data_IF_012053244721
#
_entry.id   IF_012053244721
#
_cell.length_a   1.000
_cell.length_b   1.000
_cell.length_c   1.000
_cell.angle_alpha   90.00
_cell.angle_beta   90.00
_cell.angle_gamma   90.00
#
_symmetry.space_group_name_H-M   'P 1'
#
loop_
_entity.id
_entity.type
_entity.pdbx_description
1 polymer ?
#
# COMPACT_ATOMS: atom_id res chain seq x y z
N UNK A 1 8.79 -19.65 -27.24
CA UNK A 1 7.54 -20.03 -27.43
C UNK A 1 6.65 -19.00 -26.68
N UNK A 2 6.79 -17.94 -25.86
CA UNK A 2 6.53 -16.86 -25.81
C UNK A 2 5.59 -16.00 -26.47
N UNK A 3 7.26 -15.35 -26.95
CA UNK A 3 7.43 -14.80 -28.38
C UNK A 3 6.46 -14.84 -29.53
N UNK A 4 6.53 -16.20 -30.31
CA UNK A 4 5.98 -16.65 -30.69
C UNK A 4 4.38 -16.70 -31.05
N UNK A 5 3.99 -17.16 -29.45
CA UNK A 5 2.53 -16.94 -28.86
C UNK A 5 1.72 -15.73 -29.12
N UNK A 6 2.60 -14.83 -28.96
CA UNK A 6 1.88 -13.56 -28.92
C UNK A 6 1.99 -12.71 -30.55
N UNK A 7 3.25 -12.86 -30.79
CA UNK A 7 3.16 -12.58 -32.76
C UNK A 7 2.19 -13.45 -33.27
N UNK A 8 1.75 -14.67 -33.17
CA UNK A 8 0.51 -15.52 -33.82
C UNK A 8 -0.73 -14.63 -33.34
N UNK A 9 -1.06 -14.67 -32.11
CA UNK A 9 -2.18 -13.98 -31.45
C UNK A 9 -2.52 -12.28 -31.53
N UNK A 10 -1.46 -11.42 -32.39
CA UNK A 10 -1.42 -10.01 -32.50
C UNK A 10 -1.33 -9.26 -31.30
N UNK A 11 -0.71 -10.21 -30.21
CA UNK A 11 -0.72 -9.49 -28.69
C UNK A 11 0.46 -8.50 -28.66
N UNK A 12 0.19 -6.98 -28.86
CA UNK A 12 1.04 -6.26 -28.16
C UNK A 12 1.97 -6.40 -26.33
N UNK A 13 0.87 -6.77 -25.58
CA UNK A 13 1.09 -7.12 -24.34
C UNK A 13 0.55 -8.29 -23.56
N UNK A 14 1.66 -8.91 -22.56
CA UNK A 14 0.82 -9.72 -21.89
C UNK A 14 1.05 -9.62 -20.32
N UNK A 15 -0.11 -9.42 -19.35
CA UNK A 15 0.09 -9.15 -18.10
C UNK A 15 0.42 -10.72 -17.12
N UNK A 16 1.28 -11.29 -16.25
CA UNK A 16 1.48 -11.93 -15.87
C UNK A 16 0.77 -12.52 -14.15
N UNK A 17 -0.23 -13.10 -14.42
CA UNK A 17 -0.68 -13.36 -12.68
C UNK A 17 0.11 -13.88 -11.79
N UNK A 18 -0.26 -13.77 -10.89
CA UNK A 18 0.80 -14.28 -9.69
C UNK A 18 -0.07 -15.67 -9.06
N UNK A 19 -1.44 -15.76 -9.38
CA UNK A 19 -1.95 -17.05 -8.97
C UNK A 19 -2.41 -17.71 -10.56
N UNK A 20 -2.39 -18.95 -9.91
CA UNK A 20 -2.60 -19.74 -10.76
C UNK A 20 -3.59 -21.11 -10.57
N UNK A 21 -3.48 -22.01 -11.06
CA UNK A 21 -4.59 -23.15 -10.42
C UNK A 21 -4.55 -23.54 -9.12
N UNK A 22 -3.72 -23.80 -8.34
CA UNK A 22 -4.09 -23.75 -6.74
C UNK A 22 -4.93 -22.79 -5.75
N UNK A 23 -4.91 -21.17 -6.60
CA UNK A 23 -5.88 -20.63 -6.07
C UNK A 23 -6.90 -20.35 -6.85
N UNK A 24 -7.59 -20.89 -7.85
CA UNK A 24 -8.46 -21.43 -8.60
C UNK A 24 -9.08 -22.46 -7.87
N UNK A 25 -8.47 -23.72 -7.50
CA UNK A 25 -9.08 -24.76 -7.25
C UNK A 25 -9.36 -24.53 -4.84
N UNK A 26 -8.87 -23.53 -4.77
CA UNK A 26 -9.05 -23.08 -3.40
C UNK A 26 -10.65 -21.97 -3.60
N UNK A 27 -10.64 -21.29 -4.32
CA UNK A 27 -11.92 -20.43 -4.92
C UNK A 27 -13.10 -21.57 -5.08
N UNK A 28 -13.12 -22.03 -6.50
CA UNK A 28 -14.34 -23.38 -6.16
C UNK A 28 -14.30 -24.06 -4.99
N UNK A 29 -13.63 -24.49 -4.45
CA UNK A 29 -13.70 -25.06 -3.10
C UNK A 29 -14.60 -24.45 -2.00
N UNK A 30 -14.27 -23.26 -1.26
CA UNK A 30 -14.67 -22.61 -0.42
C UNK A 30 -15.45 -21.56 -0.75
N UNK A 31 -15.46 -20.88 -2.00
CA UNK A 31 -16.45 -19.82 -2.21
C UNK A 31 -17.45 -19.89 -3.42
N UNK A 32 -17.40 -21.02 -4.19
CA UNK A 32 -18.54 -21.57 -5.17
C UNK A 32 -19.87 -20.92 -4.32
N UNK A 33 -20.56 -20.64 -3.78
CA UNK A 33 -22.06 -20.46 -2.83
C UNK A 33 -21.92 -18.88 -2.99
N UNK A 34 -20.52 -18.27 -3.22
CA UNK A 34 -20.91 -16.31 -2.97
C UNK A 34 -21.24 -15.99 -4.78
N UNK A 35 -21.97 -15.13 -4.81
CA UNK A 35 -22.46 -14.32 -5.79
C UNK A 35 -20.98 -14.00 -6.86
N UNK A 36 -20.97 -14.47 -7.89
CA UNK A 36 -19.74 -13.91 -8.81
C UNK A 36 -19.88 -12.54 -9.47
N UNK A 37 -18.91 -11.60 -9.18
CA UNK A 37 -17.46 -12.10 -8.89
C UNK A 37 -17.38 -11.60 -7.23
N UNK A 38 -16.97 -12.77 -6.68
CA UNK A 38 -16.91 -12.31 -5.16
C UNK A 38 -16.11 -11.59 -4.50
N UNK A 39 -14.94 -11.13 -5.38
CA UNK A 39 -14.31 -9.73 -5.43
C UNK A 39 -14.93 -8.87 -6.22
N UNK A 40 -16.03 -7.55 -6.37
CA UNK A 40 -15.66 -6.78 -7.41
C UNK A 40 -14.89 -5.88 -7.59
N UNK A 41 -13.85 -5.02 -6.62
CA UNK A 41 -12.36 -4.41 -6.62
C UNK A 41 -11.50 -4.89 -6.08
N UNK A 42 -10.98 -5.84 -6.28
CA UNK A 42 -9.58 -6.50 -5.65
C UNK A 42 -8.69 -5.75 -5.11
N UNK A 43 -8.51 -3.73 -5.52
CA UNK A 43 -7.27 -3.06 -4.95
C UNK A 43 -8.08 -2.71 -3.86
N UNK A 44 -9.32 -2.26 -3.91
CA UNK A 44 -9.77 -1.59 -2.72
C UNK A 44 -10.27 -2.98 -1.56
N UNK A 45 -10.53 -4.36 -1.77
CA UNK A 45 -10.10 -5.12 -1.37
C UNK A 45 -9.03 -5.66 -0.25
N UNK A 46 -8.12 -5.70 -1.03
CA UNK A 46 -6.71 -6.01 -0.75
C UNK A 46 -6.37 -4.97 0.53
N UNK A 47 -6.71 -3.42 -0.02
CA UNK A 47 -6.27 -2.31 1.23
C UNK A 47 -7.40 -2.57 2.66
N UNK A 48 -8.36 -2.85 1.98
CA UNK A 48 -9.03 -2.98 3.30
C UNK A 48 -8.76 -3.90 4.40
N UNK A 49 -8.54 -5.39 3.62
CA UNK A 49 -8.58 -6.55 4.04
C UNK A 49 -7.07 -6.26 4.88
N UNK A 50 -6.05 -5.26 4.18
CA UNK A 50 -5.03 -5.25 5.46
C UNK A 50 -5.11 -4.36 6.05
N UNK A 51 -5.98 -3.10 6.15
CA UNK A 51 -6.14 -2.41 7.38
C UNK A 51 -7.12 -3.49 8.33
N UNK A 52 -7.98 -4.09 7.92
CA UNK A 52 -8.43 -4.98 9.12
C UNK A 52 -7.99 -5.76 9.62
N UNK A 53 -6.59 -6.38 8.92
CA UNK A 53 -5.98 -7.43 9.42
C UNK A 53 -4.69 -7.08 10.87
N UNK A 54 -4.62 -5.71 10.84
CA UNK A 54 -3.98 -4.72 11.26
C UNK A 54 -4.94 -4.03 12.19
N UNK A 55 -5.48 -4.01 12.44
CA UNK A 55 -6.90 -3.73 13.63
C UNK A 55 -6.71 -2.22 13.23
N UNK A 56 -6.50 -1.34 12.33
CA UNK A 56 -6.27 -0.18 12.07
C UNK A 56 -7.50 0.94 12.69
N UNK A 57 -7.47 1.92 13.32
CA UNK A 57 -8.28 2.86 13.65
C UNK A 57 -9.30 3.30 12.51
N UNK A 58 -10.61 2.90 12.58
CA UNK A 58 -11.13 2.56 11.55
C UNK A 58 -11.79 4.35 11.68
N UNK A 59 -12.22 4.71 12.64
CA UNK A 59 -13.05 6.12 12.90
C UNK A 59 -11.53 7.03 12.22
N UNK A 60 -10.56 7.39 13.14
CA UNK A 60 -9.49 8.07 12.37
C UNK A 60 -8.94 7.85 11.16
N UNK A 61 -8.43 6.73 10.39
CA UNK A 61 -8.12 6.14 9.02
C UNK A 61 -9.32 6.44 7.92
N UNK A 62 -10.35 6.80 8.27
CA UNK A 62 -11.74 7.52 7.34
C UNK A 62 -11.81 8.62 7.57
N UNK A 63 -11.43 9.13 8.54
CA UNK A 63 -11.79 10.90 8.98
C UNK A 63 -10.30 11.68 7.93
N UNK A 64 -8.85 10.62 8.34
CA UNK A 64 -8.43 11.25 7.55
C UNK A 64 -8.29 11.41 5.81
N UNK A 65 -8.58 10.01 5.33
CA UNK A 65 -9.14 9.70 3.99
C UNK A 65 -10.26 10.38 4.02
N UNK A 66 -11.22 10.89 4.47
CA UNK A 66 -12.23 11.97 3.41
C UNK A 66 -11.44 13.60 3.75
N UNK A 67 -10.48 13.85 4.28
CA UNK A 67 -10.47 15.06 4.53
C UNK A 67 -8.95 15.39 3.16
N UNK A 68 -8.26 13.74 3.39
CA UNK A 68 -7.39 13.95 2.61
C UNK A 68 -7.71 14.23 1.02
N UNK A 69 -8.85 13.41 0.90
CA UNK A 69 -9.54 13.08 -0.89
C UNK A 69 -10.29 14.40 -1.09
N UNK A 70 -10.94 15.27 0.10
CA UNK A 70 -11.68 16.40 0.08
C UNK A 70 -10.27 17.46 -0.54
N UNK A 71 -9.23 17.50 -0.14
CA UNK A 71 -8.06 18.64 -0.60
C UNK A 71 -7.66 18.30 -1.53
N UNK A 72 -7.63 16.83 -2.00
CA UNK A 72 -6.96 16.40 -3.39
C UNK A 72 -8.16 16.72 -4.87
N UNK A 73 -9.30 17.29 -4.78
CA UNK A 73 -10.31 16.99 -5.32
C UNK A 73 -10.20 18.98 -5.63
N UNK A 74 -10.30 19.34 -4.41
CA UNK A 74 -9.82 20.97 -4.22
C UNK A 74 -8.77 21.48 -4.91
N UNK A 75 -7.63 20.60 -4.79
CA UNK A 75 -6.26 21.07 -5.43
C UNK A 75 -6.03 20.60 -6.66
N UNK A 76 -7.02 19.95 -7.45
CA UNK A 76 -6.93 18.95 -8.99
C UNK A 76 -6.86 20.19 -9.76
N UNK A 77 -6.66 21.09 -9.78
CA UNK A 77 -5.94 22.30 -10.80
C UNK A 77 -4.56 22.74 -10.56
N UNK A 78 -3.91 22.61 -9.55
CA UNK A 78 -2.69 22.70 -9.32
C UNK A 78 -1.61 21.72 -9.58
N UNK A 79 -2.47 20.67 -9.32
CA UNK A 79 -1.80 19.07 -9.62
C UNK A 79 -2.13 18.21 -10.51
N UNK A 80 -2.89 18.68 -11.50
CA UNK A 80 -3.57 18.29 -12.59
C UNK A 80 -4.18 16.17 -12.60
N UNK A 81 -3.38 15.57 -11.50
CA UNK A 81 -3.77 14.20 -11.35
C UNK A 81 -5.39 14.03 -11.74
N UNK A 82 -5.28 12.58 -11.52
CA UNK A 82 -6.91 11.98 -11.73
C UNK A 82 -7.18 11.06 -10.96
N UNK A 83 -8.09 9.76 -11.56
CA UNK A 83 -8.61 8.52 -10.56
C UNK A 83 -7.24 7.88 -10.31
N UNK A 84 -6.21 7.67 -11.03
CA UNK A 84 -5.35 6.78 -10.18
C UNK A 84 -4.74 6.92 -9.05
N UNK A 85 -4.33 8.63 -9.30
CA UNK A 85 -3.40 9.08 -8.30
C UNK A 85 -4.45 9.37 -6.69
N UNK A 86 -5.86 9.39 -6.84
CA UNK A 86 -6.23 9.72 -6.13
C UNK A 86 -6.79 7.98 -5.13
N UNK A 87 -6.82 7.25 -5.84
CA UNK A 87 -7.09 5.39 -5.43
C UNK A 87 -5.38 5.25 -4.76
N UNK A 88 -4.41 5.80 -4.83
CA UNK A 88 -3.23 5.44 -4.24
C UNK A 88 -3.09 6.63 -3.25
N UNK A 89 -3.93 8.23 -2.78
CA UNK A 89 -4.01 8.34 -2.13
C UNK A 89 -4.78 7.80 -1.20
N UNK A 90 -6.18 7.32 -1.59
CA UNK A 90 -7.08 6.46 -0.48
C UNK A 90 -6.55 5.49 0.03
N UNK A 91 -5.64 4.77 -0.50
CA UNK A 91 -5.20 3.58 -0.22
C UNK A 91 -3.88 4.19 1.10
N UNK A 92 -3.26 5.02 0.55
CA UNK A 92 -1.82 5.48 1.92
C UNK A 92 -2.33 5.76 3.09
N UNK A 93 -4.08 6.80 3.18
CA UNK A 93 -4.97 7.19 3.74
C UNK A 93 -5.07 6.34 5.16
N UNK A 94 -5.93 5.50 3.84
CA UNK A 94 -6.31 4.02 5.02
C UNK A 94 -5.02 3.03 5.74
N UNK A 95 -3.78 3.21 5.49
CA UNK A 95 -2.74 2.72 5.71
C UNK A 95 -1.78 3.16 6.69
N UNK A 96 -2.03 4.29 6.58
CA UNK A 96 -0.84 5.63 6.92
C UNK A 96 -0.33 4.81 8.56
N UNK A 97 -1.28 4.93 9.24
CA UNK A 97 -1.38 4.56 11.00
C UNK A 97 -0.92 2.81 11.18
N UNK A 98 -0.98 2.29 10.24
CA UNK A 98 -1.01 0.70 10.79
C UNK A 98 0.43 0.47 11.94
N UNK A 99 1.55 0.73 11.72
CA UNK A 99 2.57 0.76 12.25
C UNK A 99 2.16 0.43 13.98
N UNK A 100 1.63 1.87 14.00
CA UNK A 100 0.98 1.72 15.75
C UNK A 100 0.80 0.26 16.26
N UNK A 101 0.36 -0.44 15.89
CA UNK A 101 0.20 -1.73 16.29
C UNK A 101 1.30 -2.71 16.85
N UNK A 102 2.35 -2.25 16.25
CA UNK A 102 4.14 -2.45 16.67
C UNK A 102 4.60 -1.29 18.00
N UNK A 103 4.43 -0.30 17.48
CA UNK A 103 5.08 0.75 18.40
C UNK A 103 4.91 2.16 17.49
N UNK A 104 4.18 2.78 18.67
CA UNK A 104 3.69 4.36 19.00
C UNK A 104 4.68 4.99 18.05
N UNK A 105 5.96 4.86 18.86
CA UNK A 105 7.18 5.66 17.90
C UNK A 105 8.02 5.16 16.82
N UNK A 106 8.60 6.15 15.95
CA UNK A 106 8.15 5.83 14.51
C UNK A 106 7.33 4.41 13.88
N UNK A 107 6.24 4.75 14.35
CA UNK A 107 4.95 3.51 13.20
C UNK A 107 4.81 3.99 12.24
N UNK A 108 5.00 5.11 11.35
CA UNK A 108 5.43 5.76 10.27
C UNK A 108 6.10 4.69 9.02
N UNK A 109 7.72 4.50 9.97
CA UNK A 109 8.33 3.42 8.92
C UNK A 109 7.86 1.84 9.14
N UNK A 110 7.44 1.91 10.73
CA UNK A 110 6.96 0.39 10.88
C UNK A 110 5.63 0.20 9.66
N UNK A 111 4.34 0.68 9.29
CA UNK A 111 3.33 1.00 8.11
C UNK A 111 3.72 0.69 7.05
N UNK A 112 5.07 1.39 6.28
CA UNK A 112 5.93 1.46 5.54
C UNK A 112 6.41 -0.32 5.56
N UNK A 113 6.94 -0.92 5.95
CA UNK A 113 7.46 -1.93 6.25
C UNK A 113 6.68 -2.67 6.18
N UNK A 114 5.31 -2.73 6.83
CA UNK A 114 4.06 -3.82 6.60
C UNK A 114 3.19 -3.75 5.11
N UNK A 115 3.41 -3.00 4.47
CA UNK A 115 2.58 -2.71 3.50
C UNK A 115 3.86 -3.54 2.38
N UNK A 116 5.13 -3.14 2.61
CA UNK A 116 6.09 -3.78 1.39
C UNK A 116 6.09 -4.88 1.36
N UNK A 117 5.97 -5.37 2.81
CA UNK A 117 6.37 -7.13 3.07
C UNK A 117 5.29 -7.81 2.55
N UNK A 118 4.05 -7.47 3.30
CA UNK A 118 2.93 -7.89 2.44
C UNK A 118 2.12 -7.69 1.58
N UNK A 119 2.60 -6.71 0.39
CA UNK A 119 2.12 -6.34 -0.78
C UNK A 119 0.62 -5.90 -0.85
N UNK A 120 0.22 -5.46 -2.03
CA UNK A 120 -1.43 -4.89 -2.15
C UNK A 120 -1.42 -6.10 -3.56
N UNK A 121 -2.47 -6.76 -3.46
CA UNK A 121 -3.63 -7.41 -4.43
C UNK A 121 -3.40 -6.56 -5.58
N UNK A 122 -3.66 -6.78 -6.64
CA UNK A 122 -4.50 -5.66 -7.54
C UNK A 122 -3.40 -4.17 -8.13
N UNK A 123 -2.73 -4.08 -7.28
CA UNK A 123 -1.78 -3.11 -7.38
C UNK A 123 -0.43 -3.61 -7.95
N UNK A 124 0.13 -2.49 -8.84
CA UNK A 124 1.76 -2.63 -9.49
C UNK A 124 2.85 -2.30 -8.57
N UNK A 125 4.33 -3.02 -8.62
CA UNK A 125 4.46 -2.86 -7.63
C UNK A 125 5.53 -1.46 -7.30
N UNK A 126 5.35 -0.84 -8.59
CA UNK A 126 5.42 1.06 -8.19
C UNK A 126 4.44 1.45 -7.83
N UNK A 127 3.28 0.99 -7.81
CA UNK A 127 2.30 1.66 -6.70
C UNK A 127 2.20 1.44 -5.29
N UNK A 128 2.85 0.17 -5.13
CA UNK A 128 3.08 -0.33 -3.83
C UNK A 128 4.25 0.66 -3.07
N UNK A 129 5.11 0.76 -3.56
CA UNK A 129 6.09 1.48 -3.27
C UNK A 129 5.67 3.07 -3.13
N UNK A 130 4.85 3.83 -4.14
CA UNK A 130 4.62 4.98 -3.62
C UNK A 130 3.41 4.97 -2.57
N UNK A 131 2.31 4.11 -2.64
CA UNK A 131 1.49 4.08 -1.02
C UNK A 131 2.44 3.70 -0.01
N UNK A 132 3.44 3.12 0.13
CA UNK A 132 4.27 2.56 1.31
C UNK A 132 4.99 3.94 1.80
N UNK A 133 5.49 4.55 0.51
CA UNK A 133 6.55 6.03 0.96
C UNK A 133 5.43 6.58 1.48
N UNK A 134 4.42 6.94 0.71
CA UNK A 134 3.36 7.97 1.52
C UNK A 134 3.13 7.49 2.76
N UNK A 135 2.67 6.36 3.25
CA UNK A 135 2.80 6.42 4.95
C UNK A 135 4.02 6.40 5.45
N UNK A 136 5.06 6.45 4.99
CA UNK A 136 6.52 6.78 5.69
C UNK A 136 6.07 8.14 6.14
N UNK A 137 6.29 8.78 4.84
CA UNK A 137 6.37 10.64 4.94
C UNK A 137 4.74 11.47 5.47
N UNK A 138 3.65 10.69 6.29
CA UNK A 138 2.49 11.35 6.14
C UNK A 138 3.09 11.90 7.59
N UNK A 139 3.88 11.77 8.46
CA UNK A 139 4.21 12.87 9.53
C UNK A 139 5.37 13.63 9.76
N UNK A 140 6.49 13.10 9.25
CA UNK A 140 7.68 13.22 9.55
C UNK A 140 8.86 13.12 8.58
N UNK A 141 9.83 13.92 8.36
CA UNK A 141 11.16 14.09 7.28
C UNK A 141 10.86 14.47 6.05
N UNK A 142 11.37 14.64 4.78
CA UNK A 142 11.18 14.74 3.66
C UNK A 142 10.84 13.55 2.73
N UNK A 143 10.07 13.55 1.76
CA UNK A 143 10.01 12.62 0.90
C UNK A 143 10.94 12.63 0.11
N UNK A 144 11.40 11.26 -0.09
CA UNK A 144 12.65 10.65 -0.74
C UNK A 144 12.02 9.33 -1.17
N UNK A 145 12.63 9.08 -2.37
CA UNK A 145 12.54 7.52 -2.48
C UNK A 145 13.47 6.68 -2.65
N UNK A 146 14.11 6.76 -1.74
CA UNK A 146 15.33 6.00 -1.03
C UNK A 146 15.60 4.15 -1.14
N UNK A 147 15.87 3.59 -1.82
CA UNK A 147 15.64 2.26 -1.84
C UNK A 147 14.53 1.38 -3.06
N UNK A 148 13.37 2.42 -3.74
CA UNK A 148 12.72 2.49 -4.46
C UNK A 148 13.07 3.03 -5.70
N UNK A 149 14.23 3.45 -6.08
CA UNK A 149 14.63 3.81 -7.26
C UNK A 149 14.07 3.69 -8.49
N UNK A 150 15.06 2.11 -8.93
CA UNK A 150 14.60 0.99 -9.80
C UNK A 150 13.14 0.92 -9.61
N UNK A 151 11.70 1.22 -9.04
CA UNK A 151 10.73 1.08 -9.31
C UNK A 151 9.52 1.68 -9.82
N UNK A 152 10.40 3.33 -9.90
CA UNK A 152 9.87 4.56 -9.95
C UNK A 152 9.75 4.98 -11.49
N UNK A 153 9.06 5.76 -11.74
CA UNK A 153 9.41 6.57 -12.84
C UNK A 153 9.60 7.97 -12.72
N UNK A 154 9.67 8.96 -13.86
CA UNK A 154 9.88 10.30 -13.73
C UNK A 154 8.66 11.41 -13.57
N UNK A 155 8.50 11.31 -12.78
CA UNK A 155 7.57 12.39 -12.17
C UNK A 155 7.39 11.83 -10.90
N UNK A 156 7.33 10.81 -10.31
CA UNK A 156 7.15 10.28 -9.25
C UNK A 156 7.56 10.72 -7.72
N UNK A 157 8.85 11.08 -8.02
CA UNK A 157 9.40 12.15 -6.74
C UNK A 157 8.31 13.55 -6.06
N UNK A 158 7.94 14.02 -7.67
CA UNK A 158 6.63 15.10 -7.06
C UNK A 158 5.36 14.52 -6.88
N UNK A 159 4.94 13.58 -7.53
CA UNK A 159 3.75 13.23 -7.42
C UNK A 159 3.87 12.62 -5.98
N UNK A 160 4.75 11.74 -4.99
CA UNK A 160 4.96 11.25 -3.75
C UNK A 160 4.79 12.49 -2.87
N UNK A 161 5.89 13.42 -3.30
CA UNK A 161 6.20 14.93 -2.75
C UNK A 161 4.59 15.83 -2.15
N UNK A 162 4.04 16.08 -3.52
CA UNK A 162 2.52 16.84 -3.65
C UNK A 162 1.55 15.81 -2.56
N UNK A 163 1.16 14.37 -2.62
CA UNK A 163 0.14 13.52 -2.18
C UNK A 163 0.50 13.16 -0.87
N UNK A 164 1.75 13.18 -0.08
CA UNK A 164 2.31 13.36 1.11
C UNK A 164 2.00 14.43 1.34
N UNK A 165 2.03 15.59 0.86
CA UNK A 165 2.10 17.02 1.70
C UNK A 165 0.23 16.99 1.67
N UNK A 166 -0.64 16.66 0.91
CA UNK A 166 -1.83 16.36 1.21
C UNK A 166 -2.52 15.54 2.36
N UNK A 167 -1.45 14.13 2.24
CA UNK A 167 -2.05 13.53 3.29
C UNK A 167 -1.51 14.17 4.61
N UNK A 168 -0.61 14.41 5.14
CA UNK A 168 0.21 15.51 6.06
C UNK A 168 -0.79 16.31 6.58
N UNK A 169 -1.88 17.23 5.95
CA UNK A 169 -2.70 18.51 6.04
C UNK A 169 -3.98 17.74 6.24
N UNK A 170 -4.42 16.64 5.78
CA UNK A 170 -5.75 15.41 6.16
C UNK A 170 -5.33 15.04 7.66
N UNK A 171 -4.18 14.78 8.33
CA UNK A 171 -4.21 14.66 9.17
C UNK A 171 -4.24 15.62 10.36
N UNK A 172 -3.78 16.66 9.86
CA UNK A 172 -3.78 17.97 10.95
C UNK A 172 -5.03 18.20 11.79
N UNK A 173 -5.74 18.30 10.79
CA UNK A 173 -7.30 18.64 10.80
C UNK A 173 -8.11 17.61 11.15
N UNK A 174 -7.92 16.58 11.40
CA UNK A 174 -8.54 15.23 11.87
C UNK A 174 -8.26 15.49 13.88
N UNK A 175 -7.36 16.29 14.01
CA UNK A 175 -7.13 15.88 15.68
C UNK A 175 -7.90 17.18 16.31
N UNK A 176 -8.73 17.49 15.56
CA UNK A 176 -9.63 18.80 16.43
C UNK A 176 -11.39 18.60 16.87
N UNK A 177 -11.76 17.71 15.70
CA UNK A 177 -12.72 17.24 15.62
C UNK A 177 -13.20 15.49 16.24
N UNK A 178 -13.84 15.59 17.41
CA UNK A 178 -13.75 14.57 17.86
C UNK A 178 -15.31 14.35 17.34
N UNK A 179 -15.84 13.01 16.81
CA UNK A 179 -16.74 12.79 16.21
C UNK A 179 -17.97 12.58 17.56
N UNK A 180 -19.23 13.25 18.11
CA UNK A 180 -20.20 13.16 18.91
C UNK A 180 -20.47 11.81 18.42
N UNK A 181 -20.59 10.39 19.71
CA UNK A 181 -20.90 10.19 20.14
C UNK A 181 -20.16 8.78 20.51
N UNK A 182 -19.13 8.87 21.03
CA UNK A 182 -18.02 7.50 21.23
C UNK A 182 -18.01 7.50 21.96
N UNK A 183 -19.31 6.88 23.42
CA UNK A 183 -19.04 6.30 24.56
C UNK A 183 -19.12 4.92 24.23
N UNK A 184 -18.27 3.95 24.55
CA UNK A 184 -17.88 2.72 23.80
C UNK A 184 -16.61 2.52 24.66
N UNK A 185 -16.54 1.52 25.92
CA UNK A 185 -15.29 1.51 26.41
C UNK A 185 -14.04 0.91 25.43
N UNK A 186 -12.90 1.74 25.36
CA UNK A 186 -11.94 1.11 24.87
C UNK A 186 -11.18 0.50 25.98
N UNK A 187 -11.55 -0.74 26.06
CA UNK A 187 -11.06 -1.97 26.88
C UNK A 187 -9.37 -1.97 26.51
N UNK A 188 -8.39 -1.52 27.83
CA UNK A 188 -6.77 -1.68 28.01
C UNK A 188 -6.86 -2.55 26.46
N UNK A 189 -5.20 -2.62 26.11
CA UNK A 189 -4.78 -3.21 25.22
C UNK A 189 -4.11 -4.51 26.03
N UNK A 190 -4.88 -5.60 25.27
CA UNK A 190 -4.93 -6.68 26.28
C UNK A 190 -2.93 -7.18 25.69
N UNK A 191 -2.15 -7.51 26.50
CA UNK A 191 -0.80 -7.56 26.07
C UNK A 191 -1.11 -8.96 25.45
N UNK A 192 -0.69 -9.17 24.01
CA UNK A 192 -0.15 -10.05 23.23
C UNK A 192 1.35 -10.08 23.35
N UNK A 193 1.67 -9.79 24.28
CA UNK A 193 3.77 -10.32 24.65
C UNK A 193 3.59 -11.88 24.07
N UNK A 194 3.72 -11.55 23.24
CA UNK A 194 4.70 -13.27 21.99
C UNK A 194 5.46 -12.33 21.41
N UNK A 195 6.70 -12.54 22.30
CA UNK A 195 8.11 -12.52 22.52
C UNK A 195 8.41 -12.74 21.19
N UNK A 196 8.08 -11.71 20.20
CA UNK A 196 9.22 -11.62 19.11
C UNK A 196 10.36 -10.66 19.69
N UNK A 197 10.86 -11.14 19.86
CA UNK A 197 12.61 -11.04 20.16
C UNK A 197 13.39 -10.46 19.48
N UNK A 198 13.19 -9.75 18.25
CA UNK A 198 13.62 -9.51 16.78
C UNK A 198 15.22 -8.80 17.35
N UNK A 199 16.09 -9.59 17.69
CA UNK A 199 17.28 -9.44 17.53
C UNK A 199 17.45 -9.17 16.35
N UNK A 200 18.04 -7.59 16.30
CA UNK A 200 18.19 -6.57 14.92
C UNK A 200 19.60 -7.49 14.18
N UNK A 201 19.07 -8.06 12.90
CA UNK A 201 19.93 -9.28 12.87
C UNK A 201 21.01 -8.12 11.29
N UNK A 202 22.28 -7.71 11.87
CA UNK A 202 23.28 -7.03 10.44
C UNK A 202 22.51 -7.95 9.05
N UNK A 203 21.62 -7.97 8.62
CA UNK A 203 20.75 -8.21 7.58
C UNK A 203 20.70 -7.21 6.56
N UNK A 204 21.72 -6.78 6.32
CA UNK A 204 21.90 -5.38 5.13
C UNK A 204 21.54 -6.00 4.08
N UNK A 205 22.15 -7.57 3.96
CA UNK A 205 22.11 -8.60 2.28
C UNK A 205 21.19 -9.25 2.24
N UNK A 206 20.26 -9.14 2.90
CA UNK A 206 19.30 -10.08 2.71
C UNK A 206 17.96 -9.35 1.49
N UNK A 207 17.44 -8.36 1.83
CA UNK A 207 16.36 -7.23 1.27
C UNK A 207 17.23 -6.92 -0.11
N UNK A 208 18.62 -6.64 -0.30
CA UNK A 208 19.36 -6.33 -1.61
C UNK A 208 18.82 -7.77 -2.18
N UNK A 209 18.74 -8.83 -1.77
CA UNK A 209 18.99 -9.91 -3.03
C UNK A 209 17.46 -10.71 -3.42
N UNK A 210 16.38 -10.03 -2.91
CA UNK A 210 15.23 -10.15 -3.83
C UNK A 210 14.42 -9.20 -4.49
N UNK A 211 15.37 -7.60 -4.20
CA UNK A 211 15.33 -6.55 -5.98
C UNK A 211 16.46 -6.99 -6.68
N UNK A 212 17.74 -7.67 -6.00
CA UNK A 212 18.85 -8.01 -6.90
C UNK A 212 18.21 -9.30 -7.69
N UNK A 213 17.68 -9.67 -7.39
CA UNK A 213 16.83 -11.31 -8.00
C UNK A 213 16.16 -10.70 -9.29
N UNK A 214 15.15 -9.75 -8.56
CA UNK A 214 14.00 -8.88 -9.90
C UNK A 214 15.12 -8.01 -10.83
N UNK A 215 16.09 -7.71 -10.40
CA UNK A 215 16.96 -6.65 -11.49
C UNK A 215 17.57 -7.70 -12.51
N UNK A 216 18.20 -8.60 -11.76
CA UNK A 216 19.14 -9.34 -12.70
C UNK A 216 18.54 -10.46 -13.47
N UNK A 217 17.30 -10.78 -13.70
CA UNK A 217 16.84 -11.40 -14.86
C UNK A 217 15.87 -10.51 -15.62
N UNK A 218 15.92 -9.26 -15.37
CA UNK A 218 16.05 -7.83 -16.98
C UNK A 218 17.69 -8.03 -17.57
N UNK A 219 18.75 -8.17 -17.37
CA UNK A 219 19.74 -8.23 -18.18
C UNK A 219 20.55 -9.02 -18.69
N UNK A 220 19.69 -9.70 -18.50
CA UNK A 220 20.07 -11.00 -19.31
C UNK A 220 19.14 -11.51 -20.93
N UNK A 221 18.70 -10.50 -21.10
CA UNK A 221 18.11 -10.33 -22.26
C UNK A 221 18.32 -9.22 -23.62
N UNK A 222 19.20 -8.72 -23.43
CA UNK A 222 19.73 -7.75 -24.45
C UNK A 222 20.93 -8.07 -24.67
N UNK A 223 21.60 -9.36 -25.06
CA UNK A 223 22.81 -9.75 -25.88
C UNK A 223 22.58 -10.81 -26.57
#
# INVERSE_FOLDING_TARGET
MLQAVMDELEMESVTISVNGLREGLFFEHFWQHLVYPVVSDVRQFSVLNKARIYQYSKAHANQVRFLAGRLFKQLAPLHGYGRAEEELLDAAALLHDLGTLISYDDHHKHSQTLIINSGLPGFQPRETALIALMTRYHRKGRPRVDGFESLLVDGDETLLTQLSAILRRGRSDGQGLRPPGDHGEHGRPRRLARRLTVKSPKSRMQTNQIIRRLISSRSDRTA
#
